data_IF_265573630840
#
_entry.id   IF_265573630840
#
_cell.length_a   1.000
_cell.length_b   1.000
_cell.length_c   1.000
_cell.angle_alpha   90.00
_cell.angle_beta   90.00
_cell.angle_gamma   90.00
#
_symmetry.space_group_name_H-M   'P 1'
#
loop_
_entity.id
_entity.type
_entity.pdbx_description
1 polymer ?
#
# COMPACT_ATOMS: atom_id res chain seq x y z
N UNK A 1 42.14 17.20 -64.18
CA UNK A 1 40.83 16.71 -64.21
C UNK A 1 40.45 15.34 -63.56
N UNK A 2 39.76 15.29 -62.27
CA UNK A 2 38.93 14.11 -61.68
C UNK A 2 37.88 14.79 -60.99
N UNK A 3 36.96 15.00 -61.77
CA UNK A 3 35.64 15.05 -60.20
C UNK A 3 35.31 14.24 -59.31
N UNK A 4 35.85 14.65 -58.02
CA UNK A 4 35.64 13.87 -57.10
C UNK A 4 34.19 14.17 -56.44
N UNK A 5 32.86 13.22 -57.29
CA UNK A 5 31.20 14.07 -56.76
C UNK A 5 31.39 13.74 -55.28
N UNK A 6 31.04 14.71 -54.56
CA UNK A 6 30.42 14.21 -53.21
C UNK A 6 29.21 14.33 -53.36
N UNK A 7 28.46 13.07 -53.01
CA UNK A 7 28.04 12.14 -52.72
C UNK A 7 27.07 12.73 -51.54
N UNK A 8 26.27 13.86 -51.71
CA UNK A 8 25.54 14.45 -50.31
C UNK A 8 24.24 13.51 -50.56
N UNK A 9 24.17 12.67 -49.43
CA UNK A 9 23.14 12.22 -48.69
C UNK A 9 21.59 12.88 -48.60
N UNK A 10 20.84 12.76 -49.66
CA UNK A 10 19.51 13.80 -49.60
C UNK A 10 18.96 13.89 -48.36
N UNK A 11 18.39 14.52 -47.44
CA UNK A 11 17.47 14.38 -46.59
C UNK A 11 16.06 14.41 -47.32
N UNK A 12 15.28 13.43 -48.18
CA UNK A 12 14.02 13.81 -48.59
C UNK A 12 13.15 12.32 -48.00
N UNK A 13 11.99 13.02 -46.80
CA UNK A 13 10.99 12.14 -47.71
C UNK A 13 10.76 10.55 -46.42
N UNK A 14 10.22 10.24 -45.32
CA UNK A 14 9.27 10.77 -45.01
C UNK A 14 8.50 10.44 -43.10
N UNK A 15 7.35 10.92 -43.07
CA UNK A 15 6.91 10.22 -41.75
C UNK A 15 6.65 8.96 -41.73
N UNK A 16 7.55 7.86 -41.47
CA UNK A 16 6.99 6.71 -41.77
C UNK A 16 6.45 6.61 -40.26
N UNK A 17 5.47 6.21 -39.99
CA UNK A 17 4.76 5.00 -39.37
C UNK A 17 5.28 4.65 -37.89
N UNK A 18 4.68 5.69 -36.94
CA UNK A 18 4.50 5.46 -35.89
C UNK A 18 4.14 3.89 -35.73
N UNK A 19 5.38 2.82 -35.21
CA UNK A 19 5.02 1.49 -35.14
C UNK A 19 3.90 1.41 -33.74
N UNK A 20 3.81 0.00 -34.08
CA UNK A 20 2.94 -0.01 -32.50
C UNK A 20 3.57 0.54 -31.47
N UNK A 21 2.97 0.68 -30.52
CA UNK A 21 4.02 1.57 -29.88
C UNK A 21 4.86 0.33 -29.06
N UNK A 22 5.80 0.88 -28.47
CA UNK A 22 6.68 -0.06 -28.08
C UNK A 22 6.65 0.39 -26.77
N UNK A 23 5.83 -0.32 -25.96
CA UNK A 23 6.02 -0.16 -24.85
C UNK A 23 6.75 0.13 -24.20
N UNK A 24 6.89 1.25 -23.30
CA UNK A 24 8.43 1.97 -22.55
C UNK A 24 8.66 0.63 -21.43
N UNK A 25 9.66 0.40 -21.18
CA UNK A 25 10.17 -0.41 -20.16
C UNK A 25 9.39 -0.15 -19.31
N UNK A 26 8.97 -1.33 -18.41
CA UNK A 26 8.37 -0.70 -16.88
C UNK A 26 9.73 -0.43 -16.30
N UNK A 27 10.08 0.76 -15.21
CA UNK A 27 10.91 1.39 -14.77
C UNK A 27 11.42 0.30 -13.56
N UNK A 28 12.11 -0.13 -13.44
CA UNK A 28 12.60 -1.08 -12.40
C UNK A 28 12.05 -1.02 -11.31
N UNK A 29 11.46 -1.64 -10.17
CA UNK A 29 10.61 -1.88 -9.33
C UNK A 29 12.08 -1.98 -8.49
N UNK A 30 11.48 -0.79 -7.06
CA UNK A 30 12.52 -1.04 -6.00
C UNK A 30 12.30 -1.79 -4.81
N UNK A 31 12.55 -3.09 -5.00
CA UNK A 31 12.09 -4.22 -4.13
C UNK A 31 12.33 -3.60 -2.64
N UNK A 32 13.36 -2.88 -2.38
CA UNK A 32 14.25 -2.65 -1.27
C UNK A 32 13.28 -2.04 -0.72
N UNK A 33 12.87 -0.89 -1.17
CA UNK A 33 11.39 0.01 -0.84
C UNK A 33 10.36 -0.92 -0.21
N UNK A 34 9.89 -1.60 -0.77
CA UNK A 34 8.77 -2.49 -0.56
C UNK A 34 9.21 -3.24 0.60
N UNK A 35 10.34 -4.09 0.66
CA UNK A 35 10.42 -4.63 1.58
C UNK A 35 10.61 -3.66 3.44
N UNK A 36 10.70 -2.69 2.82
CA UNK A 36 11.18 -1.86 4.07
C UNK A 36 9.25 -1.68 4.86
N UNK A 37 8.83 -1.53 3.46
CA UNK A 37 7.35 -0.75 3.85
C UNK A 37 6.53 -2.03 4.30
N UNK A 38 7.00 -3.37 4.02
CA UNK A 38 6.18 -4.43 4.71
C UNK A 38 7.18 -4.48 6.27
N UNK A 39 8.47 -4.11 6.21
CA UNK A 39 9.30 -4.42 7.91
C UNK A 39 7.80 -3.12 8.86
N UNK A 40 8.13 -2.02 7.90
CA UNK A 40 7.14 -0.90 9.00
C UNK A 40 5.71 -1.31 9.34
N UNK A 41 5.13 -1.94 8.42
CA UNK A 41 3.96 -2.17 8.54
C UNK A 41 3.40 -3.67 9.41
N UNK A 42 4.76 -4.69 9.37
CA UNK A 42 4.78 -5.67 10.32
C UNK A 42 4.95 -5.32 12.51
N UNK A 43 5.67 -3.79 11.84
CA UNK A 43 6.29 -3.38 13.05
C UNK A 43 5.26 -2.45 13.70
N UNK A 44 4.71 -1.85 13.03
CA UNK A 44 2.90 -1.41 13.56
C UNK A 44 1.89 -2.24 14.25
N UNK A 45 1.86 -3.61 13.22
CA UNK A 45 1.57 -4.65 13.85
C UNK A 45 1.76 -5.26 15.19
N UNK A 46 2.98 -5.16 15.31
CA UNK A 46 3.33 -6.05 16.47
C UNK A 46 3.34 -4.80 17.72
N UNK A 47 3.27 -3.45 17.49
CA UNK A 47 2.99 -2.06 18.27
C UNK A 47 1.62 -2.80 19.14
N UNK A 48 0.49 -2.61 17.99
CA UNK A 48 -0.61 -2.70 18.36
C UNK A 48 -1.11 -3.93 19.31
N UNK A 49 -0.17 -5.03 18.82
CA UNK A 49 -0.59 -6.40 19.79
C UNK A 49 -0.31 -6.44 20.72
N UNK A 50 1.03 -6.34 21.19
CA UNK A 50 2.12 -6.14 22.40
C UNK A 50 2.67 -5.13 22.86
N UNK A 51 3.00 -3.68 21.88
CA UNK A 51 3.26 -2.68 22.41
C UNK A 51 2.74 -1.86 23.28
N UNK A 52 1.74 -1.38 23.24
CA UNK A 52 0.74 -0.48 23.91
C UNK A 52 0.99 -0.91 25.60
N UNK A 53 1.67 0.26 25.82
CA UNK A 53 1.81 0.18 27.54
C UNK A 53 0.89 0.41 28.36
N UNK A 54 -0.47 0.04 28.07
CA UNK A 54 -1.90 -0.06 28.85
C UNK A 54 -2.71 -0.78 28.45
N UNK A 55 -3.31 -1.05 29.44
CA UNK A 55 -4.62 -1.95 30.28
C UNK A 55 -5.88 -1.05 29.33
N UNK A 56 -5.65 -1.73 28.32
CA UNK A 56 -6.78 -1.02 27.53
C UNK A 56 -8.31 -1.82 27.05
N UNK A 57 -9.26 -1.97 26.49
CA UNK A 57 -10.38 -2.23 25.98
C UNK A 57 -9.56 -3.13 24.69
N UNK A 58 -8.53 -2.57 24.26
CA UNK A 58 -8.43 -3.38 22.97
C UNK A 58 -7.94 -5.17 23.33
N UNK A 59 -6.95 -4.30 24.35
CA UNK A 59 -5.93 -5.54 25.33
C UNK A 59 -7.07 -6.59 26.16
N UNK A 60 -7.91 -6.02 26.56
CA UNK A 60 -9.01 -6.96 27.07
C UNK A 60 -8.65 -6.59 28.51
N UNK A 61 -8.50 -5.50 28.83
CA UNK A 61 -8.22 -4.60 30.12
C UNK A 61 -6.53 -5.27 30.70
N UNK A 62 -5.94 -6.48 29.94
CA UNK A 62 -4.59 -6.67 30.69
C UNK A 62 -3.92 -6.32 29.78
N UNK A 63 -2.45 -5.34 30.66
CA UNK A 63 -1.34 -5.10 29.98
C UNK A 63 -0.17 -5.63 29.46
N UNK A 64 -0.07 -5.54 27.74
CA UNK A 64 0.51 -6.39 27.20
C UNK A 64 2.19 -6.53 27.53
N UNK A 65 2.57 -5.35 28.39
CA UNK A 65 3.77 -5.59 29.11
C UNK A 65 4.25 -7.00 30.32
N UNK A 66 2.74 -7.01 30.81
CA UNK A 66 2.95 -8.22 32.07
C UNK A 66 3.12 -9.78 30.87
N UNK A 67 2.22 -9.35 29.96
CA UNK A 67 2.03 -10.83 28.57
C UNK A 67 3.13 -11.34 27.97
N UNK A 68 3.45 -10.11 27.87
CA UNK A 68 5.07 -10.45 26.58
C UNK A 68 5.98 -9.63 27.01
N UNK A 69 6.93 -10.00 28.22
CA UNK A 69 7.96 -8.93 28.86
C UNK A 69 9.40 -9.23 27.76
N UNK A 70 9.24 -10.23 26.99
CA UNK A 70 10.68 -10.14 26.30
C UNK A 70 10.36 -9.58 25.21
N UNK A 71 9.04 -9.45 24.63
CA UNK A 71 8.94 -8.59 23.13
C UNK A 71 8.38 -7.40 23.29
N UNK A 72 7.69 -6.84 24.38
CA UNK A 72 7.35 -5.44 24.33
C UNK A 72 8.75 -4.89 24.73
N UNK A 73 9.41 -4.75 24.99
CA UNK A 73 10.79 -4.07 25.35
C UNK A 73 10.96 -3.51 23.68
N UNK A 74 10.83 -4.62 22.64
CA UNK A 74 11.53 -4.05 21.24
C UNK A 74 9.85 -3.68 20.50
N UNK A 75 8.61 -3.78 20.30
CA UNK A 75 7.77 -3.68 19.95
C UNK A 75 7.04 -2.08 20.36
N UNK A 76 7.37 -1.84 21.38
CA UNK A 76 7.11 -0.60 21.82
C UNK A 76 7.65 0.35 21.03
N UNK A 77 8.65 0.13 20.53
CA UNK A 77 9.08 1.00 19.03
C UNK A 77 8.50 0.99 18.10
N UNK A 78 7.24 0.02 17.58
CA UNK A 78 7.17 -0.55 16.46
C UNK A 78 6.24 0.97 16.12
N UNK A 79 5.68 1.72 17.00
CA UNK A 79 5.03 2.93 16.75
C UNK A 79 5.81 4.15 15.71
N UNK A 80 7.30 3.87 15.99
CA UNK A 80 7.72 4.59 15.01
C UNK A 80 8.06 4.17 13.46
N UNK A 81 7.01 3.06 13.24
CA UNK A 81 7.21 2.04 11.91
C UNK A 81 5.98 3.30 10.83
N UNK A 82 5.15 3.98 11.31
CA UNK A 82 4.19 4.55 10.95
C UNK A 82 4.87 5.74 10.03
N UNK A 83 5.59 6.60 10.96
CA UNK A 83 6.24 7.54 10.21
C UNK A 83 7.27 7.10 9.00
N UNK A 84 8.27 5.85 9.15
CA UNK A 84 8.66 5.15 8.31
C UNK A 84 8.20 4.93 6.79
N UNK A 85 6.78 4.26 7.49
CA UNK A 85 5.69 3.59 6.36
C UNK A 85 5.69 4.75 5.69
N UNK A 86 5.14 5.76 6.20
CA UNK A 86 4.67 7.16 5.17
C UNK A 86 6.06 7.79 4.92
N UNK A 87 6.93 7.83 5.22
CA UNK A 87 7.88 8.61 4.26
C UNK A 87 8.72 7.61 3.17
N UNK A 88 8.69 6.50 3.36
CA UNK A 88 8.71 5.47 2.19
C UNK A 88 7.49 5.41 0.73
N UNK A 89 6.33 5.45 0.94
CA UNK A 89 5.18 4.91 0.77
C UNK A 89 4.95 6.86 0.11
N UNK A 90 5.27 7.67 0.77
CA UNK A 90 5.46 9.79 -0.27
C UNK A 90 6.55 9.40 -1.38
N UNK A 91 7.34 8.51 -0.92
CA UNK A 91 8.96 9.44 -1.95
C UNK A 91 8.25 7.69 -3.48
N UNK A 92 7.54 6.77 -2.77
CA UNK A 92 7.20 5.85 -4.06
C UNK A 92 6.27 6.17 -4.87
N UNK A 93 4.91 7.01 -4.59
CA UNK A 93 3.82 7.90 -4.56
C UNK A 93 4.52 8.56 -5.61
N UNK A 94 5.53 9.73 -5.40
CA UNK A 94 5.71 10.30 -6.20
C UNK A 94 6.64 10.05 -7.47
N UNK A 95 7.37 9.33 -7.21
CA UNK A 95 8.32 8.36 -7.94
C UNK A 95 6.98 7.75 -8.93
N UNK A 96 6.01 7.10 -8.78
CA UNK A 96 5.14 6.51 -9.01
C UNK A 96 4.13 7.09 -10.06
N UNK A 97 3.78 8.48 -9.92
CA UNK A 97 2.85 9.56 -10.37
C UNK A 97 3.90 10.51 -11.34
N UNK A 98 5.08 9.61 -11.53
CA UNK A 98 5.87 10.93 -12.61
C UNK A 98 5.54 10.38 -14.21
N UNK A 99 5.34 11.09 -14.72
CA UNK A 99 4.82 11.10 -16.47
C UNK A 99 3.50 10.48 -16.37
N UNK A 100 2.55 10.72 -15.32
CA UNK A 100 1.08 9.79 -15.51
C UNK A 100 -0.01 11.11 -15.21
N UNK A 101 -1.07 10.64 -16.04
CA UNK A 101 -2.05 11.75 -15.86
C UNK A 101 -2.40 11.22 -14.44
N UNK A 102 -3.39 12.10 -13.83
CA UNK A 102 -4.23 11.93 -12.31
C UNK A 102 -5.29 11.27 -12.72
N UNK A 103 -5.84 10.83 -13.66
CA UNK A 103 -7.03 9.71 -13.72
C UNK A 103 -5.97 8.20 -14.00
N UNK A 104 -5.03 8.03 -14.34
CA UNK A 104 -3.88 7.07 -14.72
C UNK A 104 -3.66 6.70 -13.03
N UNK A 105 -2.82 7.51 -12.60
CA UNK A 105 -2.68 7.12 -11.25
C UNK A 105 -3.81 7.05 -10.34
N UNK A 106 -5.16 7.70 -10.47
CA UNK A 106 -6.25 7.04 -9.30
C UNK A 106 -6.43 5.65 -9.80
N UNK A 107 -6.62 5.28 -10.62
CA UNK A 107 -6.65 4.16 -11.18
C UNK A 107 -6.23 2.79 -10.99
N UNK A 108 -5.23 3.06 -11.44
CA UNK A 108 -4.08 2.15 -10.63
C UNK A 108 -3.95 2.46 -8.88
N UNK A 109 -4.66 3.34 -8.71
CA UNK A 109 -4.45 2.83 -6.76
C UNK A 109 -5.68 2.38 -6.68
N UNK A 110 -6.90 2.70 -7.54
CA UNK A 110 -7.84 1.81 -6.83
C UNK A 110 -7.89 0.50 -6.76
N UNK A 111 -7.46 0.13 -8.41
CA UNK A 111 -7.23 -1.26 -8.47
C UNK A 111 -5.97 -1.91 -7.51
N UNK A 112 -5.43 -1.66 -6.72
CA UNK A 112 -4.19 -1.92 -5.97
C UNK A 112 -5.04 -1.94 -4.83
N UNK A 113 -5.59 -0.99 -4.39
CA UNK A 113 -5.98 -0.48 -2.71
C UNK A 113 -7.68 -1.61 -2.64
N UNK A 114 -8.20 -1.29 -3.61
CA UNK A 114 -10.05 -1.76 -3.12
C UNK A 114 -10.11 -3.52 -2.72
N UNK A 115 -9.02 -4.15 -4.03
CA UNK A 115 -9.11 -5.49 -3.98
C UNK A 115 -8.76 -6.27 -2.09
N UNK A 116 -7.49 -5.53 -1.40
CA UNK A 116 -6.97 -5.91 -0.36
C UNK A 116 -8.43 -5.03 0.48
N UNK A 117 -8.75 -4.43 0.53
CA UNK A 117 -9.46 -3.64 1.36
C UNK A 117 -10.60 -4.35 1.33
N UNK A 118 -11.41 -4.87 0.27
CA UNK A 118 -12.70 -5.75 0.40
C UNK A 118 -12.80 -7.25 1.20
N UNK A 119 -11.06 -7.93 0.49
CA UNK A 119 -10.63 -8.96 1.28
C UNK A 119 -10.62 -8.71 2.94
N UNK A 120 -10.10 -7.97 2.88
CA UNK A 120 -9.65 -7.99 4.73
C UNK A 120 -10.92 -7.51 5.38
N UNK A 121 -11.77 -6.82 4.93
CA UNK A 121 -13.51 -5.92 5.68
C UNK A 121 -13.71 -7.63 5.81
N UNK A 122 -14.11 -8.85 4.65
CA UNK A 122 -14.49 -10.21 4.75
C UNK A 122 -13.96 -10.81 5.21
N UNK A 123 -12.60 -10.70 5.60
CA UNK A 123 -11.90 -11.61 6.84
C UNK A 123 -11.91 -11.39 8.20
N UNK A 124 -12.20 -9.69 8.44
CA UNK A 124 -12.79 -9.62 9.66
C UNK A 124 -14.20 -9.80 9.77
N UNK A 125 -14.67 -9.66 8.81
CA UNK A 125 -16.28 -10.53 9.13
C UNK A 125 -16.71 -11.72 9.69
N UNK A 126 -15.66 -12.59 8.86
CA UNK A 126 -15.79 -13.71 8.56
C UNK A 126 -14.77 -14.23 10.20
N UNK A 127 -13.79 -13.78 10.83
CA UNK A 127 -13.14 -13.94 11.96
C UNK A 127 -14.15 -13.34 13.12
N UNK A 128 -15.05 -12.62 12.58
CA UNK A 128 -15.84 -11.73 14.29
C UNK A 128 -16.85 -13.06 14.11
N UNK A 129 -17.44 -13.49 13.14
CA UNK A 129 -18.94 -14.59 13.19
C UNK A 129 -18.61 -16.07 13.65
N UNK A 130 -17.14 -16.68 12.83
CA UNK A 130 -16.51 -17.97 13.70
C UNK A 130 -15.77 -17.83 15.17
N UNK A 131 -15.44 -16.63 15.73
CA UNK A 131 -14.89 -16.38 16.94
C UNK A 131 -15.92 -15.52 18.09
N UNK A 132 -17.31 -16.23 18.44
CA UNK A 132 -17.80 -14.88 19.19
C UNK A 132 -17.13 -15.47 20.36
N UNK A 133 -17.04 -14.41 21.45
CA UNK A 133 -16.40 -14.02 22.78
C UNK A 133 -17.22 -13.86 23.96
N UNK A 134 -18.42 -14.02 23.71
CA UNK A 134 -19.51 -13.55 24.07
C UNK A 134 -19.66 -12.03 24.67
N UNK A 135 -18.68 -11.30 24.35
CA UNK A 135 -18.62 -10.14 25.10
C UNK A 135 -19.09 -8.56 24.31
N UNK A 136 -18.60 -9.32 23.22
CA UNK A 136 -18.55 -8.05 21.83
C UNK A 136 -20.02 -8.34 21.26
N UNK A 137 -20.84 -7.53 20.54
CA UNK A 137 -22.10 -6.74 20.31
C UNK A 137 -21.43 -6.50 18.65
N UNK A 138 -21.73 -7.67 17.90
CA UNK A 138 -20.51 -7.67 16.48
C UNK A 138 -21.55 -6.37 15.50
N UNK A 139 -20.40 -6.43 14.24
CA UNK A 139 -21.39 -5.42 13.66
C UNK A 139 -22.64 -6.04 12.72
N UNK A 140 -23.68 -5.43 12.92
CA UNK A 140 -24.79 -5.84 11.90
C UNK A 140 -24.29 -6.27 10.77
N UNK A 141 -25.37 -6.68 10.20
CA UNK A 141 -24.77 -7.20 8.22
C UNK A 141 -25.15 -5.70 7.55
N UNK A 142 -25.72 -5.10 8.20
CA UNK A 142 -26.35 -3.41 7.57
C UNK A 142 -24.73 -2.16 7.88
N UNK A 143 -24.09 -2.82 8.98
CA UNK A 143 -23.03 -2.10 9.23
C UNK A 143 -21.93 -2.94 8.70
N UNK A 144 -21.76 -4.30 8.21
CA UNK A 144 -20.62 -4.88 7.42
C UNK A 144 -20.51 -4.18 5.92
N UNK A 145 -21.92 -4.05 5.40
CA UNK A 145 -22.48 -3.87 4.27
C UNK A 145 -22.24 -2.47 4.29
N UNK A 146 -22.21 -1.33 4.83
CA UNK A 146 -21.95 -0.07 4.99
C UNK A 146 -20.32 0.11 4.76
N UNK A 147 -19.45 -0.81 5.85
CA UNK A 147 -18.28 -0.55 5.62
C UNK A 147 -17.39 -0.66 4.43
N UNK A 148 -18.30 -1.91 3.56
CA UNK A 148 -17.96 -2.40 1.89
C UNK A 148 -17.78 -1.19 1.39
N UNK A 149 -18.50 -0.32 1.62
CA UNK A 149 -18.68 1.72 0.88
C UNK A 149 -18.34 2.49 1.18
N UNK A 150 -16.98 2.09 2.14
CA UNK A 150 -16.03 3.09 3.40
C UNK A 150 -17.03 4.13 4.01
N UNK A 151 -18.12 4.13 3.82
CA UNK A 151 -18.77 4.85 4.35
C UNK A 151 -19.43 4.82 5.65
N UNK A 152 -18.84 4.40 6.67
CA UNK A 152 -18.82 4.39 7.96
C UNK A 152 -19.00 5.17 8.70
N UNK A 153 -18.07 6.17 8.56
CA UNK A 153 -17.53 7.57 9.29
C UNK A 153 -19.20 8.31 8.64
N UNK A 154 -20.29 9.08 9.54
CA UNK A 154 -20.43 10.44 8.46
C UNK A 154 -20.33 11.58 8.87
N UNK A 155 -20.07 12.46 8.16
CA UNK A 155 -19.37 13.72 7.90
C UNK A 155 -19.84 14.39 8.91
#
# INVERSE_FOLDING_TARGET
MSQTEVRIPRESAAPGEAGPGSARPAAPRLYALDALRVIAALSVLAFHYTGVDAASKANWGVNPKELFPWLFPVTSYGSYGVQLFFLISGFVICLSAWDRTPGQFVRARFLRLFPAYWFSALAAFAVWRAMPDGSRTGPSISESLTNMTMLQVPL
#
